data_IF_939750398333
#
_entry.id   IF_939750398333
#
_cell.length_a   1.000
_cell.length_b   1.000
_cell.length_c   1.000
_cell.angle_alpha   90.00
_cell.angle_beta   90.00
_cell.angle_gamma   90.00
#
_symmetry.space_group_name_H-M   'P 1'
#
loop_
_entity.id
_entity.type
_entity.pdbx_description
1 polymer ?
#
# COMPACT_ATOMS: atom_id res chain seq x y z
N UNK A 1 -21.85 -12.24 -6.29
CA UNK A 1 -23.00 -12.89 -5.83
C UNK A 1 -24.40 -11.54 -5.51
N UNK A 2 -25.18 -11.60 -6.53
CA UNK A 2 -26.51 -10.83 -6.00
C UNK A 2 -27.13 -11.26 -5.09
N UNK A 3 -27.12 -10.19 -4.12
CA UNK A 3 -27.84 -10.72 -2.75
C UNK A 3 -29.01 -10.16 -3.12
N UNK A 4 -29.79 -11.00 -2.82
CA UNK A 4 -31.79 -10.48 -3.15
C UNK A 4 -32.44 -9.72 -1.49
N UNK A 5 -31.04 -9.11 -1.07
CA UNK A 5 -31.83 -8.39 0.54
C UNK A 5 -31.80 -7.10 -0.11
N UNK A 6 -33.24 -6.66 -0.02
CA UNK A 6 -33.45 -5.31 -0.09
C UNK A 6 -33.06 -4.27 0.68
N UNK A 7 -33.33 -3.19 0.30
CA UNK A 7 -32.84 -1.63 1.44
C UNK A 7 -33.46 -2.30 2.78
N UNK A 8 -34.85 -2.07 2.67
CA UNK A 8 -36.04 -2.16 3.86
C UNK A 8 -35.60 -3.61 5.13
N UNK A 9 -35.28 -5.13 4.34
CA UNK A 9 -34.52 -5.81 5.15
C UNK A 9 -33.36 -5.34 5.12
N UNK A 10 -32.23 -4.84 4.92
CA UNK A 10 -31.02 -4.50 5.47
C UNK A 10 -31.18 -3.54 6.44
N UNK A 11 -32.00 -2.96 6.86
CA UNK A 11 -32.61 -2.02 7.34
C UNK A 11 -33.32 -2.48 9.01
N UNK A 12 -33.95 -3.44 8.63
CA UNK A 12 -34.49 -4.45 9.91
C UNK A 12 -33.80 -5.39 10.61
N UNK A 13 -32.93 -5.69 10.33
CA UNK A 13 -31.50 -6.61 10.23
C UNK A 13 -30.67 -5.63 11.32
N UNK A 14 -30.68 -4.52 10.87
CA UNK A 14 -29.10 -3.89 11.33
C UNK A 14 -29.78 -2.93 12.57
N UNK A 15 -28.45 -3.30 13.44
CA UNK A 15 -28.71 -2.17 15.15
C UNK A 15 -28.89 -0.74 14.62
N UNK A 16 -29.19 -0.01 15.95
CA UNK A 16 -29.78 1.83 15.30
C UNK A 16 -28.73 2.38 14.73
N UNK A 17 -27.83 1.85 15.16
CA UNK A 17 -26.12 3.17 15.18
C UNK A 17 -26.13 2.46 13.52
N UNK A 18 -26.18 1.12 13.23
CA UNK A 18 -25.60 0.97 11.90
C UNK A 18 -26.49 1.18 10.91
N UNK A 19 -28.02 1.22 10.92
CA UNK A 19 -28.79 1.70 10.16
C UNK A 19 -28.69 3.15 9.72
N UNK A 20 -28.07 4.35 10.46
CA UNK A 20 -27.60 5.62 9.98
C UNK A 20 -26.52 5.30 9.43
N UNK A 21 -25.78 4.40 9.65
CA UNK A 21 -24.50 4.59 8.95
C UNK A 21 -24.62 4.42 7.26
N UNK A 22 -25.59 3.01 6.94
CA UNK A 22 -25.91 2.32 5.68
C UNK A 22 -26.79 3.72 5.50
N UNK A 23 -27.63 4.33 5.19
CA UNK A 23 -28.38 5.28 5.10
C UNK A 23 -27.59 6.50 4.30
N UNK A 24 -26.70 6.75 5.75
CA UNK A 24 -25.22 7.80 5.30
C UNK A 24 -24.70 7.65 4.19
N UNK A 25 -23.91 6.36 4.26
CA UNK A 25 -23.57 6.01 3.03
C UNK A 25 -24.10 5.64 1.34
N UNK A 26 -24.82 5.31 1.68
CA UNK A 26 -26.58 5.32 0.36
C UNK A 26 -26.55 6.57 -0.32
N UNK A 27 -26.65 7.34 0.55
CA UNK A 27 -26.72 8.89 0.62
C UNK A 27 -25.74 9.62 -0.24
N UNK A 28 -24.92 9.26 0.43
CA UNK A 28 -23.22 9.79 -0.27
C UNK A 28 -23.10 9.15 -1.82
N UNK A 29 -23.29 7.73 -1.50
CA UNK A 29 -23.07 7.13 -3.56
C UNK A 29 -24.46 7.85 -4.26
N UNK A 30 -25.64 7.96 -3.64
CA UNK A 30 -26.96 8.77 -4.67
C UNK A 30 -26.18 10.21 -4.99
N UNK A 31 -26.18 10.77 -4.20
CA UNK A 31 -25.49 12.19 -4.37
C UNK A 31 -24.76 12.33 -5.59
N UNK A 32 -23.57 11.53 -5.42
CA UNK A 32 -21.96 11.64 -6.02
C UNK A 32 -22.05 10.85 -7.11
N UNK A 33 -22.85 9.79 -7.88
CA UNK A 33 -23.73 9.16 -8.80
C UNK A 33 -23.56 9.78 -10.22
N UNK A 34 -24.17 11.14 -10.19
CA UNK A 34 -23.83 12.08 -11.41
C UNK A 34 -22.66 12.19 -11.96
N UNK A 35 -21.84 12.47 -10.54
CA UNK A 35 -20.41 12.46 -11.28
C UNK A 35 -19.74 11.26 -11.66
N UNK A 36 -20.17 10.14 -11.07
CA UNK A 36 -19.17 8.75 -11.22
C UNK A 36 -19.50 8.25 -13.29
N UNK A 37 -21.22 8.72 -13.09
CA UNK A 37 -21.57 8.70 -14.90
C UNK A 37 -20.79 9.30 -15.69
N UNK A 38 -20.86 10.98 -15.38
CA UNK A 38 -19.59 12.17 -16.16
C UNK A 38 -18.34 11.53 -16.48
N UNK A 39 -17.59 11.29 -14.91
CA UNK A 39 -16.47 10.76 -15.36
C UNK A 39 -15.83 9.29 -15.72
N UNK A 40 -17.05 8.49 -15.37
CA UNK A 40 -16.74 6.72 -16.28
C UNK A 40 -17.02 6.92 -17.14
N UNK A 41 -17.15 7.66 -18.00
CA UNK A 41 -18.03 7.77 -19.88
C UNK A 41 -19.25 7.05 -19.30
N UNK A 42 -20.32 6.98 -18.29
CA UNK A 42 -21.46 5.84 -18.28
C UNK A 42 -21.30 4.81 -17.50
N UNK A 43 -19.92 4.55 -17.54
CA UNK A 43 -19.97 3.17 -16.40
C UNK A 43 -20.48 3.04 -14.97
N UNK A 44 -20.43 5.01 -14.58
CA UNK A 44 -20.38 4.61 -12.92
C UNK A 44 -18.96 4.61 -12.24
N UNK A 45 -19.23 4.02 -11.06
CA UNK A 45 -18.34 4.41 -10.10
C UNK A 45 -17.48 2.94 -10.54
N UNK A 46 -16.26 3.10 -10.31
CA UNK A 46 -14.63 2.07 -10.35
C UNK A 46 -15.01 1.89 -8.61
N UNK A 47 -15.11 0.35 -8.74
CA UNK A 47 -15.18 -0.16 -7.06
C UNK A 47 -14.06 -0.92 -7.06
N UNK A 48 -12.72 -0.09 -5.74
CA UNK A 48 -11.47 -1.01 -5.87
C UNK A 48 -12.09 -2.39 -4.72
N UNK A 49 -11.98 -3.45 -5.07
CA UNK A 49 -12.05 -4.52 -4.57
C UNK A 49 -10.94 -5.26 -4.18
N UNK A 50 -11.00 -6.08 -2.60
CA UNK A 50 -9.48 -6.46 -2.67
C UNK A 50 -10.14 -8.08 -1.64
N UNK A 51 -11.00 -8.43 -2.23
CA UNK A 51 -11.91 -9.85 -1.28
C UNK A 51 -11.83 -9.55 0.12
N UNK A 52 -10.68 -8.36 0.71
CA UNK A 52 -11.25 -8.08 1.70
C UNK A 52 -12.28 -7.50 2.85
N UNK A 53 -13.07 -7.99 4.17
CA UNK A 53 -13.92 -7.83 4.54
C UNK A 53 -14.89 -5.91 4.78
N UNK A 54 -13.92 -5.40 4.73
CA UNK A 54 -14.34 -3.38 4.27
C UNK A 54 -14.58 -3.42 2.44
N UNK A 55 -13.94 -4.09 1.98
CA UNK A 55 -14.51 -4.40 0.19
C UNK A 55 -15.55 -4.60 -0.09
N UNK A 56 -15.61 -6.11 0.73
CA UNK A 56 -17.27 -6.78 0.95
C UNK A 56 -18.19 -5.48 1.21
N UNK A 57 -17.75 -5.27 2.28
CA UNK A 57 -18.88 -3.92 2.52
C UNK A 57 -19.06 -2.85 1.44
N UNK A 58 -18.03 -2.22 1.39
CA UNK A 58 -18.39 -1.48 0.39
C UNK A 58 -19.10 -2.19 -1.21
N UNK A 59 -18.94 -2.95 -1.26
CA UNK A 59 -19.35 -3.49 -2.63
C UNK A 59 -20.90 -3.76 -2.35
N UNK A 60 -21.48 -4.46 -0.85
CA UNK A 60 -22.42 -4.73 -0.68
C UNK A 60 -23.70 -3.15 -0.49
N UNK A 61 -22.62 -2.38 -0.16
CA UNK A 61 -23.18 -1.11 0.27
C UNK A 61 -23.35 -0.05 -0.96
N UNK A 62 -22.89 -0.66 -2.15
CA UNK A 62 -23.06 0.27 -3.14
C UNK A 62 -24.20 -0.83 -4.25
N UNK A 63 -23.99 -2.30 -3.92
CA UNK A 63 -25.63 -2.73 -4.60
C UNK A 63 -27.14 -2.32 -3.56
N UNK A 64 -27.36 -2.00 -2.48
CA UNK A 64 -28.06 -1.40 -1.69
C UNK A 64 -28.77 0.02 -2.33
N UNK A 65 -27.26 0.96 -2.49
CA UNK A 65 -27.80 2.23 -3.20
C UNK A 65 -28.07 1.85 -4.81
N UNK A 66 -28.09 0.96 -4.90
CA UNK A 66 -28.71 0.95 -6.52
C UNK A 66 -27.96 2.04 -7.04
N UNK A 67 -26.73 2.15 -7.12
CA UNK A 67 -25.61 3.11 -8.00
C UNK A 67 -25.01 1.99 -8.79
N UNK A 68 -24.78 2.55 -10.48
CA UNK A 68 -24.43 1.97 -11.20
C UNK A 68 -22.34 2.30 -10.86
N UNK A 69 -21.90 0.70 -10.60
CA UNK A 69 -20.46 0.21 -10.67
C UNK A 69 -20.15 -0.79 -11.46
N UNK A 70 -18.76 -1.21 -11.25
CA UNK A 70 -18.02 -2.08 -11.68
C UNK A 70 -16.63 -1.98 -10.80
N UNK A 71 -16.22 -3.33 -10.16
CA UNK A 71 -15.61 -3.78 -9.48
C UNK A 71 -14.48 -4.31 -9.90
N UNK A 72 -13.11 -3.94 -9.58
CA UNK A 72 -11.87 -4.31 -10.31
C UNK A 72 -11.32 -5.02 -8.82
N UNK A 73 -10.80 -6.06 -8.98
CA UNK A 73 -9.52 -6.29 -7.74
C UNK A 73 -8.13 -6.40 -8.58
N UNK A 74 -7.26 -5.48 -8.12
CA UNK A 74 -5.83 -5.27 -8.78
C UNK A 74 -5.38 -6.70 -8.56
N UNK A 75 -4.54 -7.27 -9.12
CA UNK A 75 -3.61 -8.76 -8.57
C UNK A 75 -2.20 -7.83 -8.67
N UNK A 76 -1.48 -8.44 -7.86
CA UNK A 76 -0.52 -8.18 -7.20
C UNK A 76 1.06 -9.34 -7.37
N UNK A 77 0.28 -9.79 -7.67
CA UNK A 77 1.34 -11.38 -7.69
C UNK A 77 1.77 -12.37 -6.47
N UNK A 78 1.45 -11.43 -5.19
CA UNK A 78 1.68 -11.90 -3.94
C UNK A 78 0.26 -11.63 -3.09
N UNK A 79 -0.54 -11.60 -4.02
CA UNK A 79 -2.32 -12.09 -2.98
C UNK A 79 -2.19 -13.60 -2.76
N UNK A 80 -2.53 -13.68 -1.37
CA UNK A 80 -3.24 -15.26 -0.83
C UNK A 80 -4.04 -15.98 -1.94
N UNK A 81 -3.77 -17.33 -1.79
CA UNK A 81 -4.59 -17.78 -2.94
C UNK A 81 -5.90 -18.43 -2.39
N UNK A 82 -6.24 -18.30 -1.25
CA UNK A 82 -7.45 -18.19 -0.40
C UNK A 82 -8.50 -17.27 -0.84
N UNK A 83 -7.81 -15.76 -1.07
CA UNK A 83 -8.38 -14.53 -1.09
C UNK A 83 -9.02 -14.53 -3.20
N UNK A 84 -8.14 -15.06 -3.70
CA UNK A 84 -8.32 -14.93 -5.20
C UNK A 84 -9.49 -16.41 -5.52
N UNK A 85 -9.16 -17.21 -4.94
CA UNK A 85 -10.43 -18.61 -4.88
C UNK A 85 -11.85 -17.96 -4.92
N UNK A 86 -11.60 -17.14 -2.93
CA UNK A 86 -12.87 -16.74 -2.79
C UNK A 86 -13.18 -15.64 -3.72
N UNK A 87 -12.60 -14.63 -3.99
CA UNK A 87 -13.42 -13.63 -4.80
C UNK A 87 -14.11 -14.57 -6.13
N UNK A 88 -13.36 -15.11 -6.80
CA UNK A 88 -13.95 -16.12 -8.01
C UNK A 88 -14.68 -16.72 -7.79
N UNK A 89 -14.87 -17.03 -6.80
CA UNK A 89 -16.15 -17.82 -6.52
C UNK A 89 -17.58 -17.13 -5.91
N UNK A 90 -17.63 -16.42 -5.28
CA UNK A 90 -18.19 -15.85 -4.26
C UNK A 90 -19.00 -14.24 -5.40
N UNK A 91 -17.44 -13.79 -6.08
CA UNK A 91 -17.78 -12.24 -6.68
C UNK A 91 -17.12 -12.57 -8.15
N UNK A 92 -17.57 -13.64 -9.02
CA UNK A 92 -17.64 -13.42 -10.44
C UNK A 92 -18.05 -12.48 -11.26
N UNK A 93 -18.07 -11.51 -10.73
CA UNK A 93 -18.42 -10.11 -11.79
C UNK A 93 -17.55 -9.32 -11.40
N UNK A 94 -16.37 -9.61 -10.52
CA UNK A 94 -15.35 -8.73 -10.29
C UNK A 94 -13.90 -9.17 -11.24
N UNK A 95 -14.09 -8.16 -11.71
CA UNK A 95 -12.87 -8.14 -13.06
C UNK A 95 -11.34 -7.36 -12.60
N UNK A 96 -10.46 -8.72 -13.02
CA UNK A 96 -9.19 -9.26 -12.16
C UNK A 96 -8.41 -8.34 -13.37
N UNK A 97 -7.87 -7.40 -12.70
CA UNK A 97 -6.69 -6.62 -13.19
C UNK A 97 -4.94 -7.02 -13.42
N UNK A 98 -4.63 -7.89 -14.01
CA UNK A 98 -3.58 -8.72 -14.03
C UNK A 98 -2.30 -7.52 -14.76
N UNK A 99 -1.04 -7.48 -13.51
CA UNK A 99 -0.17 -6.18 -13.59
C UNK A 99 0.64 -7.15 -15.42
N UNK A 100 1.13 -6.07 -16.21
CA UNK A 100 2.07 -6.58 -17.08
C UNK A 100 3.39 -7.45 -16.56
N UNK A 101 3.78 -7.23 -15.43
CA UNK A 101 5.67 -7.52 -14.88
C UNK A 101 4.93 -7.88 -13.44
N UNK A 102 5.22 -9.08 -12.65
CA UNK A 102 5.10 -9.86 -11.51
C UNK A 102 6.00 -8.01 -10.78
N UNK A 103 6.08 -8.64 -9.03
CA UNK A 103 6.15 -7.32 -8.01
C UNK A 103 7.93 -7.63 -8.01
N UNK A 104 7.88 -8.89 -8.13
CA UNK A 104 9.49 -9.64 -8.68
C UNK A 104 10.27 -8.84 -9.38
N UNK A 105 9.70 -9.27 -10.65
CA UNK A 105 10.44 -8.48 -12.07
C UNK A 105 10.62 -6.95 -11.62
N UNK A 106 9.76 -6.36 -11.16
CA UNK A 106 9.39 -4.62 -11.16
C UNK A 106 10.42 -4.64 -9.96
N UNK A 107 10.87 -5.38 -8.93
CA UNK A 107 11.62 -4.82 -7.82
C UNK A 107 13.40 -5.17 -8.21
N UNK A 108 13.84 -6.10 -9.14
CA UNK A 108 14.75 -6.21 -10.43
C UNK A 108 15.20 -4.84 -11.08
N UNK A 109 14.41 -4.56 -11.44
CA UNK A 109 14.07 -3.52 -12.83
C UNK A 109 14.33 -2.03 -12.25
N UNK A 110 13.32 -2.18 -11.20
CA UNK A 110 13.50 -0.67 -10.02
C UNK A 110 14.86 -0.80 -8.76
N UNK A 111 15.46 -1.84 -8.51
CA UNK A 111 16.89 -2.41 -8.11
C UNK A 111 16.69 -1.58 -6.68
N UNK A 112 15.33 -1.81 -6.05
CA UNK A 112 14.88 -1.49 -5.04
C UNK A 112 13.46 -2.23 -4.40
N UNK A 113 13.64 -2.64 -3.27
CA UNK A 113 12.63 -3.25 -2.73
C UNK A 113 11.46 -2.43 -2.08
N UNK A 114 10.35 -3.23 -1.98
CA UNK A 114 9.17 -2.11 -1.54
C UNK A 114 9.54 -2.06 0.12
N UNK A 115 9.76 -0.63 0.76
CA UNK A 115 9.56 -0.78 2.43
C UNK A 115 8.36 0.37 2.68
N UNK A 116 7.98 0.06 3.92
CA UNK A 116 6.85 1.16 4.38
C UNK A 116 6.89 2.69 4.39
N UNK A 117 8.29 3.22 3.69
CA UNK A 117 8.36 4.39 3.44
C UNK A 117 8.38 5.01 1.27
N UNK A 118 8.91 3.82 0.62
CA UNK A 118 8.83 3.83 -0.20
C UNK A 118 7.68 2.47 -0.77
N UNK A 119 6.80 3.36 -0.79
CA UNK A 119 5.41 2.26 -1.82
C UNK A 119 4.97 2.06 -2.88
N UNK A 120 6.35 1.95 -3.34
CA UNK A 120 5.95 1.40 -4.93
C UNK A 120 5.15 0.72 -5.63
N UNK A 121 5.10 -0.40 -5.09
CA UNK A 121 4.16 -1.54 -5.11
C UNK A 121 2.98 -1.08 -5.19
N UNK A 122 2.40 0.09 -4.21
CA UNK A 122 1.18 0.17 -4.15
C UNK A 122 0.68 0.98 -5.28
N UNK A 123 1.83 1.88 -5.90
CA UNK A 123 1.39 2.65 -6.61
C UNK A 123 1.60 1.93 -8.01
N UNK A 124 2.27 1.35 -8.29
CA UNK A 124 2.38 0.70 -9.85
C UNK A 124 0.67 -0.31 -9.73
N UNK A 125 0.79 -1.20 -8.38
CA UNK A 125 -0.53 -2.42 -9.16
C UNK A 125 -1.93 -1.92 -8.52
N UNK A 126 -1.89 -0.52 -7.40
CA UNK A 126 -2.96 -0.37 -7.11
C UNK A 126 -3.42 1.08 -7.39
N UNK A 127 -2.69 2.49 -7.02
CA UNK A 127 -3.19 3.70 -7.06
C UNK A 127 -3.51 4.21 -8.75
N UNK A 128 -2.83 3.77 -9.40
CA UNK A 128 -3.02 3.98 -10.78
C UNK A 128 -4.52 3.31 -11.02
N UNK A 129 -5.19 2.30 -11.46
CA UNK A 129 -6.14 2.09 -11.21
C UNK A 129 -7.33 2.73 -11.17
N UNK A 130 -8.04 3.12 -12.18
CA UNK A 130 -9.70 3.99 -11.96
C UNK A 130 -8.81 5.42 -12.00
N UNK A 131 -8.30 5.43 -13.23
CA UNK A 131 -7.86 6.60 -13.22
C UNK A 131 -8.68 7.29 -14.21
N UNK A 132 -9.21 8.45 -13.97
CA UNK A 132 -10.07 9.57 -14.82
C UNK A 132 -11.56 9.19 -13.99
N UNK A 133 -11.36 8.04 -13.03
CA UNK A 133 -12.98 7.84 -12.56
C UNK A 133 -13.26 8.23 -11.26
N UNK A 134 -14.50 8.23 -10.81
CA UNK A 134 -14.43 8.08 -9.19
C UNK A 134 -14.49 6.67 -8.93
N UNK A 135 -13.25 6.61 -7.73
CA UNK A 135 -13.51 5.59 -7.40
C UNK A 135 -13.70 5.47 -6.00
N UNK A 136 -14.43 4.43 -5.64
CA UNK A 136 -14.85 3.85 -4.27
C UNK A 136 -13.73 2.71 -3.96
N UNK A 137 -13.40 3.29 -2.22
CA UNK A 137 -12.48 2.77 -1.73
C UNK A 137 -12.66 2.08 -0.26
N UNK A 138 -12.51 1.34 0.32
CA UNK A 138 -13.18 0.50 1.32
C UNK A 138 -12.24 0.96 2.76
N UNK A 139 -12.16 1.99 3.01
CA UNK A 139 -11.04 2.47 4.17
C UNK A 139 -11.73 3.40 5.12
N UNK A 140 -11.49 3.11 6.33
CA UNK A 140 -12.46 3.47 7.64
C UNK A 140 -11.44 4.44 8.79
N UNK A 141 -11.61 4.78 9.15
CA UNK A 141 -11.23 6.11 10.21
C UNK A 141 -10.09 4.93 11.51
N UNK A 142 -11.11 4.16 12.10
CA UNK A 142 -10.64 3.24 13.28
C UNK A 142 -9.41 2.53 12.64
N UNK A 143 -8.81 2.35 11.02
CA UNK A 143 -7.89 1.35 10.55
C UNK A 143 -6.43 1.86 11.20
N UNK A 144 -6.31 3.06 11.31
CA UNK A 144 -4.93 3.54 11.73
C UNK A 144 -5.00 5.33 12.06
N UNK A 145 -3.81 5.94 12.43
CA UNK A 145 -4.09 7.34 13.03
C UNK A 145 -3.88 8.02 11.91
N UNK A 146 -3.56 7.31 10.80
CA UNK A 146 -2.81 8.17 9.61
C UNK A 146 -4.95 8.17 8.44
N UNK A 147 -5.38 6.89 8.48
CA UNK A 147 -6.57 6.62 8.32
C UNK A 147 -7.52 7.91 9.04
N UNK A 148 -7.59 7.86 10.20
CA UNK A 148 -8.34 8.62 11.08
C UNK A 148 -8.64 10.34 10.65
N UNK A 149 -7.11 10.77 10.00
CA UNK A 149 -7.25 12.18 9.40
C UNK A 149 -7.94 12.27 8.07
N UNK A 150 -8.75 11.09 7.17
CA UNK A 150 -8.71 11.04 5.97
C UNK A 150 -10.23 11.46 5.99
N UNK A 151 -10.77 11.95 4.72
CA UNK A 151 -12.24 12.30 4.51
C UNK A 151 -12.94 11.57 3.58
N UNK A 152 -14.33 11.61 3.41
CA UNK A 152 -15.11 11.11 2.61
C UNK A 152 -14.49 11.12 1.13
N UNK A 153 -14.47 12.40 1.09
CA UNK A 153 -14.05 12.94 -0.53
C UNK A 153 -12.68 13.68 -0.83
N UNK A 154 -11.49 12.98 -1.43
CA UNK A 154 -10.45 13.27 -2.00
C UNK A 154 -9.82 12.91 -3.34
N UNK A 155 -9.29 14.28 -3.48
CA UNK A 155 -8.80 14.08 -4.96
C UNK A 155 -6.92 14.14 -4.38
N UNK A 156 -6.07 12.63 -4.54
CA UNK A 156 -4.70 12.20 -4.67
C UNK A 156 -3.94 13.48 -4.66
N UNK A 157 -2.63 13.63 -4.14
CA UNK A 157 -1.80 14.64 -4.00
C UNK A 157 -2.43 15.92 -3.37
N UNK A 158 -3.23 15.36 -2.16
CA UNK A 158 -3.35 17.03 -1.33
C UNK A 158 -4.26 17.85 -2.29
N UNK A 159 -4.96 17.73 -3.53
CA UNK A 159 -5.61 18.73 -3.97
C UNK A 159 -6.46 19.33 -3.40
N UNK A 160 -7.58 18.04 -3.12
CA UNK A 160 -8.56 18.13 -2.04
C UNK A 160 -9.01 16.80 -1.31
N UNK A 161 -9.33 17.09 -0.01
CA UNK A 161 -9.83 16.28 0.79
C UNK A 161 -11.24 16.72 1.85
N UNK A 162 -11.94 16.93 1.97
CA UNK A 162 -13.61 17.40 2.38
C UNK A 162 -14.37 16.43 2.20
N UNK A 163 -15.71 17.17 2.31
CA UNK A 163 -16.76 16.53 2.19
C UNK A 163 -17.29 16.51 0.14
N UNK A 164 -18.63 16.29 0.17
CA UNK A 164 -18.87 16.25 -1.06
C UNK A 164 -19.48 17.27 -2.21
N UNK A 165 -20.21 18.20 -0.74
CA UNK A 165 -20.46 19.76 -0.84
C UNK A 165 -19.03 20.45 -1.09
N UNK A 166 -18.19 20.30 -0.25
CA UNK A 166 -17.38 21.03 -0.47
C UNK A 166 -16.08 21.15 -1.89
N UNK A 167 -16.47 19.97 -2.08
CA UNK A 167 -15.61 19.36 -3.26
C UNK A 167 -16.60 20.18 -4.50
N UNK A 168 -17.68 20.81 -4.75
CA UNK A 168 -18.21 21.68 -5.59
C UNK A 168 -17.96 23.32 -5.56
N UNK A 169 -17.80 23.51 -3.80
CA UNK A 169 -17.05 25.07 -4.09
C UNK A 169 -15.85 24.92 -4.53
N UNK A 170 -14.98 24.14 -4.41
CA UNK A 170 -13.66 23.68 -4.61
C UNK A 170 -13.43 24.25 -6.14
N UNK A 171 -13.98 23.09 -6.95
CA UNK A 171 -14.34 23.37 -8.22
C UNK A 171 -14.76 24.26 -8.59
N UNK A 172 -15.73 25.36 -8.20
CA UNK A 172 -16.17 26.33 -8.79
C UNK A 172 -15.23 27.42 -8.78
N UNK A 173 -14.10 27.53 -7.13
CA UNK A 173 -13.09 28.08 -7.29
C UNK A 173 -12.30 27.84 -8.24
N UNK A 174 -11.56 27.02 -8.70
CA UNK A 174 -10.81 26.81 -9.52
C UNK A 174 -11.52 27.16 -11.20
N UNK A 175 -12.75 26.61 -11.28
CA UNK A 175 -12.96 27.49 -12.44
C UNK A 175 -13.14 29.04 -12.88
N UNK A 176 -13.29 29.39 -11.77
CA UNK A 176 -12.90 31.07 -11.80
C UNK A 176 -11.72 31.40 -11.73
N UNK A 177 -10.82 30.68 -11.29
CA UNK A 177 -9.51 31.08 -10.87
C UNK A 177 -8.68 30.91 -12.59
N UNK A 178 -9.53 29.57 -13.34
CA UNK A 178 -8.95 29.69 -14.58
C UNK A 178 -9.65 30.57 -15.47
N UNK A 179 -10.60 30.84 -15.50
CA UNK A 179 -11.36 32.14 -16.48
C UNK A 179 -10.54 33.38 -15.93
N UNK A 180 -10.25 33.89 -14.87
CA UNK A 180 -9.27 35.03 -15.08
C UNK A 180 -7.88 34.47 -15.28
N UNK A 181 -7.28 33.76 -15.28
CA UNK A 181 -6.08 33.15 -16.18
C UNK A 181 -6.12 33.85 -17.63
N UNK A 182 -7.04 32.86 -18.27
CA UNK A 182 -7.33 33.16 -19.48
C UNK A 182 -7.83 34.39 -20.20
N UNK A 183 -8.59 34.67 -19.25
CA UNK A 183 -9.22 36.10 -19.69
C UNK A 183 -7.98 37.11 -20.12
N UNK A 184 -6.79 36.96 -18.87
CA UNK A 184 -5.88 38.13 -18.47
C UNK A 184 -4.48 37.42 -20.19
N UNK A 185 -4.76 36.43 -20.52
CA UNK A 185 -3.95 35.90 -21.99
C UNK A 185 -4.31 36.42 -22.80
N UNK A 186 -5.31 36.16 -23.22
CA UNK A 186 -6.59 36.14 -24.45
C UNK A 186 -7.13 37.41 -24.90
N UNK A 187 -7.72 37.54 -23.81
CA UNK A 187 -8.72 39.37 -24.13
C UNK A 187 -10.07 38.68 -24.40
N UNK A 188 -10.24 37.53 -24.66
CA UNK A 188 -11.42 37.05 -25.05
C UNK A 188 -12.82 36.60 -23.99
N UNK A 189 -14.21 36.89 -24.17
CA UNK A 189 -14.80 36.44 -23.49
C UNK A 189 -15.27 35.19 -23.45
N UNK A 190 -15.21 34.27 -22.31
CA UNK A 190 -15.90 32.94 -22.07
C UNK A 190 -16.92 32.89 -22.03
N UNK A 191 -17.50 32.01 -23.10
CA UNK A 191 -18.96 31.69 -22.90
C UNK A 191 -19.50 30.59 -22.60
N UNK A 192 -20.43 30.05 -21.63
CA UNK A 192 -21.14 29.51 -21.20
C UNK A 192 -20.85 28.00 -22.07
N UNK A 193 -20.83 27.27 -22.92
CA UNK A 193 -20.11 26.34 -23.45
C UNK A 193 -18.84 26.13 -22.78
N UNK A 194 -17.62 26.52 -22.73
CA UNK A 194 -16.97 26.72 -22.88
C UNK A 194 -16.77 26.08 -20.64
N UNK A 195 -17.65 26.57 -20.14
CA UNK A 195 -17.65 26.37 -18.61
C UNK A 195 -18.06 24.89 -18.66
N UNK A 196 -19.02 24.29 -19.74
CA UNK A 196 -19.23 22.65 -19.60
C UNK A 196 -18.51 21.82 -19.65
N UNK A 197 -17.39 22.15 -20.39
CA UNK A 197 -16.62 20.96 -21.12
C UNK A 197 -15.20 21.03 -19.79
N UNK A 198 -15.34 22.05 -18.75
CA UNK A 198 -14.20 22.06 -17.82
C UNK A 198 -14.90 21.19 -17.20
N UNK A 199 -15.28 20.06 -16.88
CA UNK A 199 -15.28 18.81 -15.49
C UNK A 199 -14.06 18.50 -15.57
N UNK A 200 -13.09 18.88 -16.35
CA UNK A 200 -11.60 18.50 -16.18
C UNK A 200 -11.08 18.79 -14.88
N UNK A 201 -11.43 18.91 -13.76
CA UNK A 201 -10.61 19.01 -12.50
C UNK A 201 -9.44 17.48 -12.27
N UNK A 202 -10.21 16.75 -12.86
CA UNK A 202 -9.58 15.13 -13.10
C UNK A 202 -9.05 15.47 -14.27
N UNK A 203 -7.30 15.30 -14.14
CA UNK A 203 -6.80 15.82 -15.38
C UNK A 203 -6.32 14.07 -16.12
N UNK A 204 -7.71 13.41 -16.00
CA UNK A 204 -7.40 11.98 -17.27
C UNK A 204 -6.74 11.27 -16.55
N UNK A 205 -6.12 11.54 -15.22
CA UNK A 205 -4.77 10.33 -14.72
C UNK A 205 -4.98 10.35 -13.42
N UNK A 206 -6.27 11.34 -12.89
CA UNK A 206 -6.38 11.32 -11.56
C UNK A 206 -7.36 10.74 -11.50
N UNK A 207 -7.54 10.38 -9.63
CA UNK A 207 -9.00 9.23 -9.44
C UNK A 207 -9.93 10.39 -8.33
N UNK A 208 -11.50 10.27 -8.63
CA UNK A 208 -11.48 10.73 -7.12
C UNK A 208 -12.17 9.95 -6.26
N UNK A 209 -11.83 10.03 -5.13
CA UNK A 209 -11.50 8.79 -4.20
C UNK A 209 -13.13 9.10 -3.28
N UNK A 210 -13.55 8.17 -3.10
CA UNK A 210 -14.71 8.38 -2.11
C UNK A 210 -15.00 7.13 -1.44
N UNK A 211 -15.06 7.85 0.16
CA UNK A 211 -15.03 6.35 1.21
C UNK A 211 -16.39 6.37 2.05
N UNK A 212 -17.11 5.80 1.05
CA UNK A 212 -18.59 5.47 1.96
C UNK A 212 -19.03 5.21 3.13
N UNK A 213 -17.66 4.21 3.67
CA UNK A 213 -17.85 3.46 4.98
C UNK A 213 -17.06 3.73 6.01
N UNK A 214 -16.31 5.27 5.83
CA UNK A 214 -15.24 5.83 6.10
C UNK A 214 -15.42 5.88 7.82
N UNK A 215 -16.95 5.96 8.49
CA UNK A 215 -17.39 6.02 9.19
C UNK A 215 -17.69 4.61 10.39
N UNK A 216 -17.17 3.63 9.72
CA UNK A 216 -17.61 2.49 10.01
C UNK A 216 -16.44 1.86 11.09
N UNK A 217 -17.03 1.02 11.91
CA UNK A 217 -16.26 0.38 12.99
C UNK A 217 -15.71 -0.85 12.55
N UNK A 218 -15.16 -1.54 12.40
CA UNK A 218 -14.93 -2.95 12.65
C UNK A 218 -16.07 -3.81 12.66
N UNK A 219 -17.15 -3.37 14.00
CA UNK A 219 -17.96 -4.41 14.43
C UNK A 219 -19.30 -3.78 13.33
N UNK A 220 -19.38 -3.24 13.03
CA UNK A 220 -20.30 -2.58 11.87
C UNK A 220 -20.19 -3.34 10.11
N UNK A 221 -18.86 -3.60 9.99
CA UNK A 221 -18.92 -4.26 9.29
C UNK A 221 -18.93 -5.71 9.15
N UNK A 222 -18.25 -6.53 10.61
CA UNK A 222 -18.42 -7.82 10.92
C UNK A 222 -20.55 -7.53 11.04
N UNK A 223 -21.14 -7.10 11.84
CA UNK A 223 -22.29 -6.96 11.50
C UNK A 223 -23.41 -6.80 10.37
N UNK A 224 -22.96 -6.02 9.64
CA UNK A 224 -23.45 -5.36 8.36
C UNK A 224 -22.92 -7.22 7.09
N UNK A 225 -21.84 -7.81 7.01
CA UNK A 225 -22.02 -8.83 6.20
C UNK A 225 -22.50 -10.18 7.19
N UNK A 226 -22.48 -10.26 8.09
CA UNK A 226 -22.77 -11.49 9.18
C UNK A 226 -23.94 -11.89 8.96
N UNK A 227 -24.81 -10.13 9.82
CA UNK A 227 -26.08 -10.55 10.20
C UNK A 227 -26.88 -9.65 9.33
N UNK A 228 -26.60 -9.12 8.62
CA UNK A 228 -27.60 -7.77 7.89
C UNK A 228 -27.91 -8.91 6.41
N UNK A 229 -26.48 -8.45 5.66
CA UNK A 229 -26.60 -9.60 3.90
C UNK A 229 -26.29 -10.78 3.96
N UNK A 230 -25.50 -11.59 5.26
CA UNK A 230 -25.53 -12.80 5.62
C UNK A 230 -24.91 -13.42 4.33
N UNK A 231 -23.52 -12.71 3.62
CA UNK A 231 -22.65 -12.63 2.93
C UNK A 231 -21.61 -13.86 3.55
N UNK A 232 -20.85 -14.73 2.69
CA UNK A 232 -19.38 -15.63 3.01
C UNK A 232 -18.53 -14.51 2.69
N UNK A 233 -17.38 -15.04 3.63
CA UNK A 233 -16.28 -14.07 3.57
C UNK A 233 -14.74 -15.49 3.94
N UNK A 234 -13.67 -14.11 3.25
CA UNK A 234 -12.34 -15.14 3.59
C UNK A 234 -11.89 -16.17 4.25
N UNK A 235 -11.91 -17.80 4.43
CA UNK A 235 -11.68 -18.42 5.64
C UNK A 235 -10.47 -18.04 6.23
N UNK A 236 -9.62 -17.14 5.59
CA UNK A 236 -8.32 -16.85 6.18
C UNK A 236 -8.70 -15.89 7.69
N UNK A 237 -10.55 -15.22 7.40
CA UNK A 237 -10.52 -14.48 8.66
C UNK A 237 -10.62 -15.78 9.57
N UNK A 238 -11.56 -16.81 9.30
CA UNK A 238 -11.89 -18.03 10.56
C UNK A 238 -10.42 -18.55 11.08
N UNK A 239 -9.46 -18.80 10.50
CA UNK A 239 -8.27 -18.90 10.94
C UNK A 239 -7.30 -17.27 11.93
N UNK A 240 -8.24 -16.46 12.33
CA UNK A 240 -7.75 -15.77 13.24
C UNK A 240 -6.71 -14.38 12.38
N UNK A 241 -7.21 -13.93 11.06
CA UNK A 241 -6.32 -13.05 10.28
C UNK A 241 -7.46 -12.15 10.42
N UNK A 242 -6.70 -11.18 11.00
CA UNK A 242 -7.52 -9.54 11.42
C UNK A 242 -7.31 -8.90 9.78
N UNK A 243 -6.73 -8.92 8.95
CA UNK A 243 -6.12 -8.16 7.97
C UNK A 243 -5.88 -9.35 6.71
N UNK A 244 -6.89 -9.28 5.69
CA UNK A 244 -6.35 -9.98 4.21
C UNK A 244 -5.40 -8.49 3.30
N UNK A 245 -4.44 -8.90 3.00
CA UNK A 245 -3.53 -8.32 2.14
C UNK A 245 -2.36 -9.14 1.16
N UNK A 246 -1.43 -8.50 0.79
CA UNK A 246 -0.03 -8.54 0.24
C UNK A 246 0.33 -9.51 0.97
N UNK A 247 0.74 -10.59 0.28
CA UNK A 247 1.65 -12.09 1.73
C UNK A 247 3.27 -10.66 1.30
N UNK A 248 3.43 -10.70 2.77
CA UNK A 248 5.12 -10.28 2.69
C UNK A 248 5.20 -8.62 2.96
N UNK A 249 4.05 -7.92 2.50
CA UNK A 249 4.09 -6.53 2.64
C UNK A 249 4.53 -6.03 3.87
N UNK A 250 5.22 -4.87 3.54
CA UNK A 250 5.82 -3.78 4.41
C UNK A 250 5.23 -3.41 5.55
N UNK A 251 3.77 -3.24 5.32
CA UNK A 251 2.81 -2.64 5.98
C UNK A 251 2.33 -3.60 6.84
N UNK A 252 2.49 -5.35 6.93
CA UNK A 252 1.96 -5.66 8.03
C UNK A 252 3.07 -5.87 9.22
N UNK A 253 2.44 -6.41 10.42
CA UNK A 253 3.44 -6.26 11.25
C UNK A 253 4.43 -7.79 11.30
N UNK A 254 5.37 -7.57 12.10
CA UNK A 254 6.22 -8.49 12.02
C UNK A 254 5.92 -10.14 12.34
N UNK A 255 4.67 -10.30 13.43
CA UNK A 255 4.44 -11.13 13.50
C UNK A 255 3.62 -11.93 12.24
N UNK A 256 2.67 -11.08 11.50
CA UNK A 256 2.13 -11.44 10.66
C UNK A 256 2.49 -11.81 9.56
N UNK A 257 3.88 -11.77 9.22
CA UNK A 257 4.75 -11.78 8.28
C UNK A 257 5.62 -12.88 8.32
N UNK A 258 6.15 -13.08 9.38
CA UNK A 258 6.53 -14.82 10.03
C UNK A 258 5.65 -15.54 9.69
N UNK A 259 4.27 -15.79 10.41
CA UNK A 259 3.19 -16.40 9.15
C UNK A 259 3.25 -16.47 8.36
N UNK A 260 2.93 -15.70 7.35
CA UNK A 260 3.06 -15.44 6.29
C UNK A 260 4.04 -16.10 5.51
N UNK A 261 5.00 -16.24 5.55
CA UNK A 261 6.40 -17.28 5.14
C UNK A 261 6.30 -18.21 5.89
N UNK A 262 5.61 -18.94 6.44
CA UNK A 262 5.46 -20.38 7.16
C UNK A 262 4.32 -20.90 6.05
N UNK A 263 3.46 -20.01 5.97
CA UNK A 263 2.22 -20.20 5.07
C UNK A 263 2.84 -20.66 3.78
N UNK A 264 3.46 -19.58 2.87
CA UNK A 264 3.54 -19.44 1.77
C UNK A 264 5.03 -19.41 1.12
N UNK A 265 5.91 -20.24 2.08
CA UNK A 265 7.35 -20.35 1.54
C UNK A 265 7.75 -20.30 -0.09
N UNK A 266 6.77 -19.86 -1.18
CA UNK A 266 6.70 -20.09 -2.39
C UNK A 266 7.24 -18.20 -2.72
N UNK A 267 6.41 -17.54 -1.81
CA UNK A 267 7.05 -16.26 -1.90
C UNK A 267 8.28 -15.28 -1.22
N UNK A 268 8.83 -16.54 -0.24
CA UNK A 268 9.65 -15.95 0.74
C UNK A 268 11.00 -16.59 -0.65
N UNK A 269 10.61 -17.84 -1.56
CA UNK A 269 11.94 -18.22 -2.46
C UNK A 269 12.03 -17.24 -3.54
N UNK A 270 10.76 -16.73 -4.27
CA UNK A 270 10.50 -15.41 -5.11
C UNK A 270 11.32 -14.59 -5.03
N UNK A 271 10.75 -13.96 -3.71
CA UNK A 271 11.63 -12.76 -3.32
C UNK A 271 13.09 -13.21 -3.18
N UNK A 272 13.53 -14.50 -2.44
CA UNK A 272 14.87 -14.26 -2.42
C UNK A 272 15.73 -14.62 -3.99
N UNK A 273 15.18 -15.55 -4.62
CA UNK A 273 15.44 -14.67 -6.30
C UNK A 273 15.35 -13.67 -6.85
N UNK A 274 14.54 -12.68 -6.63
CA UNK A 274 14.85 -11.37 -6.64
C UNK A 274 15.74 -10.71 -6.02
N UNK A 275 15.94 -10.46 -4.89
CA UNK A 275 17.33 -10.06 -4.39
C UNK A 275 18.51 -10.72 -4.78
N UNK A 276 18.51 -11.90 -5.15
CA UNK A 276 19.85 -12.19 -5.99
C UNK A 276 20.04 -11.38 -7.35
N UNK A 277 19.15 -11.08 -7.79
CA UNK A 277 19.17 -10.39 -9.44
C UNK A 277 19.38 -8.83 -8.69
N UNK A 278 19.58 -8.40 -7.97
CA UNK A 278 19.55 -7.12 -7.84
C UNK A 278 20.90 -6.67 -7.45
N UNK A 279 21.36 -5.37 -8.32
CA UNK A 279 22.82 -5.49 -8.65
C UNK A 279 23.69 -4.84 -6.76
N UNK A 280 22.61 -4.16 -6.18
CA UNK A 280 23.59 -3.72 -5.18
C UNK A 280 23.77 -4.43 -3.98
N UNK A 281 23.03 -5.54 -3.88
CA UNK A 281 23.65 -6.59 -2.64
C UNK A 281 24.96 -7.07 -3.08
N UNK A 282 26.09 -6.64 -4.19
CA UNK A 282 26.99 -7.14 -4.31
C UNK A 282 28.06 -6.45 -3.16
N UNK A 283 27.39 -5.14 -3.00
CA UNK A 283 28.35 -4.04 -1.92
C UNK A 283 27.72 -4.58 -0.65
N UNK A 284 26.51 -5.51 -0.74
CA UNK A 284 26.36 -5.29 0.56
C UNK A 284 26.83 -5.74 1.85
N UNK A 285 28.01 -6.36 1.66
CA UNK A 285 29.14 -7.39 2.54
C UNK A 285 30.48 -6.82 2.04
N UNK A 286 30.67 -5.72 1.07
CA UNK A 286 32.09 -5.45 1.15
C UNK A 286 32.65 -4.36 1.56
N UNK A 287 31.69 -3.78 2.39
CA UNK A 287 32.38 -2.94 3.47
C UNK A 287 33.29 -3.31 5.10
N UNK A 288 33.34 -5.27 4.93
CA UNK A 288 34.24 -5.70 6.00
C UNK A 288 35.38 -6.77 5.71
N UNK A 289 35.67 -6.89 4.72
CA UNK A 289 37.26 -6.84 4.34
C UNK A 289 38.13 -6.17 3.71
N UNK A 290 39.16 -5.58 4.45
CA UNK A 290 40.07 -5.22 4.22
C UNK A 290 40.25 -3.23 4.22
N UNK A 291 40.97 -3.27 4.92
CA UNK A 291 41.71 -1.74 4.98
C UNK A 291 41.60 -0.46 4.24
N UNK A 292 41.77 0.00 4.73
CA UNK A 292 41.72 1.57 4.85
C UNK A 292 41.22 2.54 3.24
N UNK A 293 40.69 3.32 3.62
CA UNK A 293 40.22 4.50 2.49
C UNK A 293 38.75 4.53 2.02
N UNK A 294 38.17 5.52 1.89
CA UNK A 294 36.91 6.03 2.38
C UNK A 294 35.63 5.67 1.99
N UNK A 295 35.21 6.64 3.04
CA UNK A 295 33.43 6.48 2.93
C UNK A 295 32.77 6.95 1.36
N UNK A 296 32.62 5.63 0.54
CA UNK A 296 31.28 5.89 0.13
C UNK A 296 29.94 5.80 0.54
N UNK A 297 29.16 6.94 0.87
CA UNK A 297 27.91 6.74 1.67
C UNK A 297 27.28 5.61 0.75
N UNK A 298 26.41 5.01 1.07
CA UNK A 298 25.19 3.66 0.06
C UNK A 298 24.38 4.52 -0.49
N UNK A 299 24.24 5.93 -0.68
CA UNK A 299 23.50 6.05 -1.66
C UNK A 299 24.04 7.57 -2.81
N UNK A 300 25.32 7.30 -3.43
CA UNK A 300 25.86 8.49 -4.07
C UNK A 300 26.18 7.52 -5.72
N UNK A 301 26.02 7.02 -6.74
CA UNK A 301 25.45 6.82 -8.07
C UNK A 301 24.34 6.89 -8.13
N UNK A 302 23.79 7.91 -8.19
CA UNK A 302 22.61 7.61 -9.61
C UNK A 302 22.73 8.74 -10.49
N UNK A 303 23.57 8.32 -11.62
CA UNK A 303 23.79 8.45 -12.86
C UNK A 303 22.43 9.63 -13.04
N UNK A 304 22.97 10.75 -13.66
CA UNK A 304 22.02 12.02 -14.17
C UNK A 304 21.49 11.80 -15.00
N UNK A 305 19.99 11.11 -15.29
CA UNK A 305 19.18 11.59 -16.25
C UNK A 305 17.60 10.82 -15.96
N UNK A 306 16.86 11.42 -14.48
CA UNK A 306 15.76 11.17 -14.04
C UNK A 306 15.79 13.01 -13.77
N UNK A 307 15.03 13.75 -14.20
CA UNK A 307 14.48 14.93 -14.45
C UNK A 307 13.04 14.76 -13.06
N UNK A 308 12.91 14.72 -11.83
CA UNK A 308 11.80 14.99 -11.43
C UNK A 308 11.93 14.12 -10.29
N UNK A 309 11.93 14.50 -8.97
CA UNK A 309 11.67 14.93 -7.50
C UNK A 309 11.85 13.41 -6.95
N UNK A 310 12.93 12.92 -6.36
CA UNK A 310 13.05 12.31 -4.79
C UNK A 310 14.36 12.60 -4.31
N UNK A 311 14.27 13.40 -3.53
CA UNK A 311 15.86 13.96 -3.22
C UNK A 311 15.32 13.02 -1.43
N UNK A 312 16.15 12.10 -1.30
CA UNK A 312 16.01 11.18 0.13
C UNK A 312 17.27 11.98 1.36
N UNK A 313 16.31 12.97 1.65
CA UNK A 313 17.15 13.71 2.81
C UNK A 313 18.04 12.31 3.84
N UNK A 314 18.91 11.91 3.64
CA UNK A 314 19.55 11.30 5.13
C UNK A 314 20.04 12.46 6.12
N UNK A 315 19.46 12.93 7.06
CA UNK A 315 19.83 13.57 7.83
C UNK A 315 20.75 13.27 8.45
N UNK A 316 22.27 14.12 8.36
CA UNK A 316 23.12 13.71 8.57
C UNK A 316 23.18 14.54 10.31
N UNK A 317 23.60 13.68 11.28
CA UNK A 317 23.81 14.15 12.41
C UNK A 317 25.06 15.37 12.32
N UNK A 318 24.47 16.48 13.09
CA UNK A 318 25.23 17.59 13.48
C UNK A 318 25.97 17.01 14.72
N UNK A 319 27.22 17.75 14.79
CA UNK A 319 27.97 17.46 15.57
C UNK A 319 27.53 18.10 17.01
N UNK A 320 27.67 17.07 17.84
CA UNK A 320 27.97 18.05 19.33
C UNK A 320 29.07 16.81 20.25
N UNK A 321 29.65 17.71 20.56
CA UNK A 321 31.30 17.34 20.80
C UNK A 321 30.93 17.03 22.24
N UNK A 322 30.22 16.13 23.04
CA UNK A 322 30.21 15.35 24.44
C UNK A 322 31.39 13.89 24.67
N UNK A 323 31.74 14.05 25.37
CA UNK A 323 33.23 12.55 25.49
C UNK A 323 32.25 11.61 25.76
N UNK A 324 32.37 11.07 25.45
CA UNK A 324 32.20 9.97 25.64
C UNK A 324 33.56 8.31 24.86
N UNK A 325 34.51 8.79 25.53
CA UNK A 325 35.86 7.35 25.15
C UNK A 325 35.38 5.91 25.44
N UNK A 326 34.18 5.38 25.96
CA UNK A 326 34.29 3.65 26.18
C UNK A 326 33.23 3.45 25.09
N UNK A 327 32.39 3.87 24.62
CA UNK A 327 32.08 2.93 23.44
C UNK A 327 32.29 3.10 21.95
N UNK A 328 33.64 3.36 21.71
CA UNK A 328 34.44 2.97 20.36
C UNK A 328 34.99 2.09 20.44
N UNK A 329 35.72 1.54 21.57
CA UNK A 329 36.58 0.18 21.64
C UNK A 329 35.69 -0.89 21.52
N UNK A 330 34.43 -1.06 21.89
CA UNK A 330 33.04 -2.08 21.58
C UNK A 330 32.87 -2.00 20.58
N UNK A 331 32.94 -1.29 19.85
CA UNK A 331 32.14 -0.75 18.33
C UNK A 331 33.46 -1.53 17.45
N UNK A 332 34.46 -1.27 17.45
CA UNK A 332 35.30 -1.70 16.89
C UNK A 332 35.53 -3.23 16.71
N UNK A 333 35.54 -4.20 17.81
CA UNK A 333 35.58 -5.09 18.07
C UNK A 333 34.49 -6.06 17.39
N UNK A 334 33.45 -5.45 17.37
CA UNK A 334 31.87 -5.77 16.38
C UNK A 334 32.22 -5.52 14.81
N UNK A 335 32.98 -4.56 14.22
CA UNK A 335 33.01 -4.37 13.06
C UNK A 335 34.25 -5.35 12.68
N UNK A 336 35.40 -6.12 13.89
CA UNK A 336 35.99 -7.39 12.78
C UNK A 336 35.42 -8.52 13.02
N UNK A 337 34.19 -8.88 13.73
CA UNK A 337 33.93 -10.11 13.43
C UNK A 337 32.86 -10.43 12.53
N UNK A 338 32.98 -10.73 11.19
CA UNK A 338 31.84 -10.50 9.92
C UNK A 338 30.62 -11.10 10.64
N UNK A 339 30.11 -11.04 9.48
CA UNK A 339 28.17 -12.07 9.76
C UNK A 339 28.48 -13.34 9.89
N UNK A 340 29.54 -14.17 9.65
CA UNK A 340 29.33 -15.25 10.13
C UNK A 340 31.13 -15.50 10.63
N UNK A 341 31.41 -16.76 11.64
CA UNK A 341 33.05 -17.35 11.36
C UNK A 341 33.22 -17.41 10.27
N UNK A 342 34.41 -16.50 10.14
CA UNK A 342 34.82 -16.38 8.62
C UNK A 342 35.59 -17.26 8.37
N UNK A 343 35.48 -18.51 9.67
CA UNK A 343 35.77 -19.54 8.79
C UNK A 343 35.10 -20.89 8.03
N UNK A 344 33.85 -20.42 8.48
CA UNK A 344 32.67 -21.54 8.01
C UNK A 344 32.27 -20.32 7.05
N UNK A 345 32.11 -19.38 6.58
CA UNK A 345 31.97 -18.63 5.78
C UNK A 345 32.75 -19.23 4.40
N UNK A 346 34.01 -19.13 4.29
CA UNK A 346 34.93 -19.33 2.94
C UNK A 346 35.25 -20.30 2.83
N UNK A 347 34.18 -21.54 3.35
CA UNK A 347 34.05 -22.91 2.95
C UNK A 347 32.67 -22.98 2.20
N UNK A 348 32.10 -22.43 2.45
CA UNK A 348 30.80 -22.50 1.41
C UNK A 348 31.28 -22.10 -0.70
N UNK A 349 30.83 -22.56 -1.20
CA UNK A 349 30.69 -22.05 -2.49
C UNK A 349 30.15 -21.28 -2.71
N UNK A 350 30.43 -20.31 -4.13
CA UNK A 350 29.98 -18.99 -4.37
C UNK A 350 28.17 -18.60 -4.35
N UNK A 351 27.58 -19.84 -5.25
CA UNK A 351 26.39 -20.33 -4.95
C UNK A 351 25.75 -19.87 -3.42
N UNK A 352 26.45 -20.87 -2.68
CA UNK A 352 25.89 -20.93 -1.26
C UNK A 352 26.15 -19.78 -0.82
N UNK A 353 27.45 -18.88 -0.71
CA UNK A 353 27.36 -17.63 -0.27
C UNK A 353 26.11 -16.12 -0.70
N UNK A 354 25.88 -16.67 -2.01
CA UNK A 354 24.86 -15.63 -2.65
C UNK A 354 23.79 -15.96 -2.11
N UNK A 355 22.94 -17.39 -1.75
CA UNK A 355 22.03 -17.70 -1.16
C UNK A 355 21.87 -17.20 0.59
N UNK A 356 23.41 -17.21 1.00
CA UNK A 356 22.96 -17.08 1.98
C UNK A 356 22.69 -15.01 2.28
N UNK A 357 23.72 -14.99 1.69
CA UNK A 357 23.88 -13.18 1.54
C UNK A 357 21.94 -12.46 0.92
N UNK A 358 21.30 -13.55 0.38
CA UNK A 358 19.87 -13.01 -0.37
C UNK A 358 18.83 -13.78 0.64
N UNK A 359 19.26 -13.93 1.73
CA UNK A 359 18.09 -14.78 3.02
C UNK A 359 18.16 -13.76 4.14
N UNK A 360 19.67 -13.27 3.84
CA UNK A 360 20.43 -12.08 5.11
C UNK A 360 19.21 -11.07 4.95
N UNK A 361 19.50 -10.60 3.79
CA UNK A 361 18.74 -9.58 3.12
C UNK A 361 16.80 -9.49 3.00
N UNK A 362 16.75 -10.74 3.04
CA UNK A 362 15.02 -11.24 2.90
C UNK A 362 14.77 -10.87 4.30
N UNK A 363 15.80 -11.58 5.48
CA UNK A 363 15.34 -11.39 7.06
C UNK A 363 15.34 -10.09 7.50
N UNK A 364 15.91 -9.08 7.07
CA UNK A 364 16.33 -7.75 7.24
C UNK A 364 15.62 -6.99 6.82
N UNK A 365 15.11 -7.59 5.84
CA UNK A 365 13.78 -6.50 4.66
C UNK A 365 12.37 -6.62 5.55
N UNK A 366 12.12 -7.58 5.98
CA UNK A 366 11.02 -8.44 6.56
C UNK A 366 10.85 -7.78 8.17
N UNK A 367 12.35 -7.30 8.49
CA UNK A 367 11.78 -7.05 10.39
C UNK A 367 11.71 -5.93 10.50
N UNK A 368 11.41 -4.82 9.28
CA UNK A 368 11.29 -3.47 8.99
C UNK A 368 11.92 -2.84 10.33
N UNK A 369 13.47 -3.36 10.58
CA UNK A 369 14.16 -2.64 11.64
C UNK A 369 15.30 -2.27 10.50
N UNK A 370 15.99 -1.07 10.93
CA UNK A 370 17.48 -0.51 10.62
C UNK A 370 18.10 -1.79 10.70
N UNK A 371 19.31 -1.39 9.07
CA UNK A 371 20.30 -2.14 9.16
C UNK A 371 20.74 -2.65 10.31
N UNK A 372 21.26 -1.79 11.02
CA UNK A 372 21.71 -1.85 12.49
C UNK A 372 21.63 -2.41 13.66
N UNK A 373 20.05 -1.92 13.63
CA UNK A 373 19.61 -2.55 14.65
C UNK A 373 19.16 -4.14 14.70
N UNK A 374 18.76 -4.44 13.15
CA UNK A 374 18.81 -6.09 12.71
C UNK A 374 19.91 -6.92 12.74
N UNK A 375 20.59 -6.05 12.68
CA UNK A 375 22.28 -6.68 12.37
C UNK A 375 22.69 -7.07 14.27
N UNK A 376 22.45 -5.98 15.03
CA UNK A 376 22.59 -6.00 16.20
C UNK A 376 21.87 -7.18 17.12
N UNK A 377 20.17 -7.71 17.20
CA UNK A 377 19.95 -8.33 17.65
C UNK A 377 20.38 -9.64 16.88
N UNK A 378 20.41 -9.46 15.78
CA UNK A 378 21.04 -11.14 15.17
C UNK A 378 22.42 -11.72 15.96
N UNK A 379 23.30 -10.53 15.95
CA UNK A 379 24.43 -10.97 16.97
C UNK A 379 24.56 -11.53 18.08
N UNK A 380 23.47 -10.98 18.82
CA UNK A 380 23.36 -11.43 20.42
C UNK A 380 22.42 -12.84 20.64
N UNK A 381 21.35 -13.01 18.78
CA UNK A 381 20.97 -14.53 19.01
C UNK A 381 22.03 -15.37 18.79
N UNK A 382 22.54 -14.87 18.43
CA UNK A 382 24.06 -16.18 17.41
C UNK A 382 24.82 -16.61 19.02
N UNK A 383 25.24 -15.59 20.17
CA UNK A 383 26.05 -15.48 20.86
C UNK A 383 25.39 -15.65 21.80
N UNK A 384 23.49 -16.28 22.43
CA UNK A 384 23.06 -16.63 23.57
C UNK A 384 23.03 -18.36 22.64
N UNK A 385 23.12 -18.95 21.42
CA UNK A 385 22.80 -19.58 21.57
C UNK A 385 24.12 -20.55 21.29
N UNK A 386 25.28 -20.29 21.14
CA UNK A 386 26.75 -20.61 20.75
C UNK A 386 27.21 -19.73 21.98
N UNK A 387 27.67 -20.21 23.56
CA UNK A 387 28.09 -19.47 24.75
C UNK A 387 29.14 -19.88 24.12
N UNK A 388 30.90 -18.79 24.02
CA UNK A 388 32.01 -19.40 23.77
C UNK A 388 32.29 -20.26 24.93
N UNK A 389 32.84 -21.39 24.78
CA UNK A 389 33.95 -22.22 25.87
C UNK A 389 34.55 -21.88 26.32
N UNK A 390 34.91 -21.66 27.76
CA UNK A 390 36.13 -21.07 28.44
C UNK A 390 37.28 -21.94 28.39
#
# INVERSE_FOLDING_TARGET
MITNVTLEQALAKASKMLQQKIMYSIDLLKKAERLALAYGGGNGYYLAFSGGKDSQALYHIAELAGVKFDAHMNFTSVDPPEVIRFVKKQYPEVDFIKPKKSIYQLAVEKQILPTMRVRWCCAEYKETSGAGRVTLIGIRHQESSRRAKRNEVEIPNRKYSGTLEGLDEYRNELRAKRARRKSKKNGVNITNADQEQTLGCISGKESLLISPIIHWTERDVWEFLNKVMEVPHCSLYDEGWHRIGCIGCPMSSVNQKKIENIRYPHVKRNWIKAIKAIRWRKNFFQTTSGGTSERTGFLSETSEDCSGHMRLDCASPTHNTGSVKTHKSQLRSVERTGFFDCSSFDRLTDEQKEDLIAENIYDWWISGKSYKEWYADKFLQTKLEFPEEE
#
